data_IF_785717455767
#
_entry.id   IF_785717455767
#
_cell.length_a   1.000
_cell.length_b   1.000
_cell.length_c   1.000
_cell.angle_alpha   90.00
_cell.angle_beta   90.00
_cell.angle_gamma   90.00
#
_symmetry.space_group_name_H-M   'P 1'
#
loop_
_entity.id
_entity.type
_entity.pdbx_description
1 polymer ?
#
# COMPACT_ATOMS: atom_id res chain seq x y z
N UNK A 1 22.88 11.68 12.17
CA UNK A 1 22.07 11.84 10.68
C UNK A 1 22.08 10.54 9.91
N UNK A 2 21.27 9.08 10.05
CA UNK A 2 21.28 8.30 9.09
C UNK A 2 21.02 8.42 7.53
N UNK A 3 21.73 8.24 7.03
CA UNK A 3 22.40 8.42 5.28
C UNK A 3 20.89 7.56 4.86
N UNK A 4 20.21 8.66 4.30
CA UNK A 4 19.00 7.54 3.29
C UNK A 4 19.87 6.85 2.28
N UNK A 5 19.44 5.79 2.48
CA UNK A 5 20.15 4.64 1.49
C UNK A 5 20.20 5.06 -0.09
N UNK A 6 20.70 5.08 -1.09
CA UNK A 6 20.30 5.43 -2.31
C UNK A 6 19.12 4.64 -2.87
N UNK A 7 18.55 3.43 -2.44
CA UNK A 7 17.47 2.93 -3.00
C UNK A 7 16.39 4.07 -2.04
N UNK A 8 15.89 4.77 -1.68
CA UNK A 8 15.10 5.98 -1.10
C UNK A 8 15.05 6.87 -1.99
N UNK A 9 16.48 7.43 -2.19
CA UNK A 9 16.38 8.51 -3.11
C UNK A 9 15.99 8.12 -4.74
N UNK A 10 15.91 6.96 -4.83
CA UNK A 10 15.33 6.19 -6.11
C UNK A 10 13.98 6.31 -5.94
N UNK A 11 13.33 5.55 -5.01
CA UNK A 11 12.10 5.48 -4.92
C UNK A 11 11.42 6.98 -4.34
N UNK A 12 12.11 7.99 -4.45
CA UNK A 12 10.93 9.26 -3.97
C UNK A 12 11.30 9.70 -5.80
N UNK A 13 12.11 9.70 -6.39
CA UNK A 13 12.12 9.80 -7.33
C UNK A 13 10.91 8.88 -8.51
N UNK A 14 10.47 8.11 -8.49
CA UNK A 14 9.84 6.78 -9.20
C UNK A 14 8.48 7.21 -8.61
N UNK A 15 8.39 7.70 -7.54
CA UNK A 15 7.55 7.95 -6.67
C UNK A 15 6.77 9.21 -7.75
N UNK A 16 7.47 10.49 -7.78
CA UNK A 16 7.20 11.50 -8.24
C UNK A 16 6.68 11.10 -9.79
N UNK A 17 7.60 10.06 -10.78
CA UNK A 17 6.95 9.57 -12.17
C UNK A 17 5.55 9.17 -11.43
N UNK A 18 5.67 7.94 -10.94
CA UNK A 18 4.60 7.41 -10.86
C UNK A 18 3.37 8.05 -10.93
N UNK A 19 3.61 9.11 -9.90
CA UNK A 19 2.02 10.06 -9.73
C UNK A 19 2.27 11.14 -10.69
N UNK A 20 2.49 11.52 -11.51
CA UNK A 20 3.02 12.99 -12.80
C UNK A 20 1.76 11.53 -13.95
N UNK A 21 2.65 9.78 -13.79
CA UNK A 21 1.97 9.14 -14.81
C UNK A 21 0.95 8.54 -14.97
N UNK A 22 0.33 8.51 -13.30
CA UNK A 22 -1.30 8.65 -12.97
C UNK A 22 -2.17 9.53 -13.19
N UNK A 23 -1.47 11.07 -14.04
CA UNK A 23 -2.64 11.79 -13.70
C UNK A 23 -2.29 12.80 -13.08
N UNK A 24 -1.48 13.40 -12.18
CA UNK A 24 -1.51 14.37 -10.80
C UNK A 24 -0.02 14.88 -11.23
N UNK A 25 -0.80 16.29 -11.14
CA UNK A 25 0.58 17.12 -11.24
C UNK A 25 1.13 18.22 -10.10
N UNK A 26 1.70 17.25 -9.07
CA UNK A 26 2.81 18.33 -7.86
C UNK A 26 3.57 19.39 -8.41
N UNK A 27 3.15 19.95 -7.38
CA UNK A 27 3.59 21.62 -7.48
C UNK A 27 5.32 21.81 -7.43
N UNK A 28 5.94 22.07 -7.75
CA UNK A 28 7.47 21.88 -7.63
C UNK A 28 7.93 22.87 -6.14
N UNK A 29 7.40 22.26 -5.34
CA UNK A 29 7.82 22.35 -3.93
C UNK A 29 8.83 21.29 -2.91
N UNK A 30 9.28 22.09 -2.10
CA UNK A 30 10.60 21.46 -1.16
C UNK A 30 9.45 20.54 0.01
N UNK A 31 9.00 19.30 -0.52
CA UNK A 31 8.76 18.47 0.53
C UNK A 31 9.70 17.43 1.08
N UNK A 32 9.32 17.48 2.04
CA UNK A 32 10.43 16.64 3.38
C UNK A 32 9.39 15.37 3.44
N UNK A 33 9.96 14.15 2.97
CA UNK A 33 9.55 12.94 3.28
C UNK A 33 10.39 12.28 3.99
N UNK A 34 9.56 12.01 5.71
CA UNK A 34 10.51 11.62 7.08
C UNK A 34 9.88 10.29 6.64
N UNK A 35 11.16 9.49 6.64
CA UNK A 35 10.90 7.66 6.90
C UNK A 35 11.41 7.40 8.67
N UNK A 36 10.27 7.20 9.39
CA UNK A 36 10.38 6.32 10.48
C UNK A 36 10.46 5.17 10.63
N UNK A 37 10.86 4.62 11.67
CA UNK A 37 12.28 4.87 12.25
C UNK A 37 13.41 5.00 11.71
N UNK A 38 14.58 5.85 12.75
CA UNK A 38 15.82 6.32 11.58
C UNK A 38 16.80 5.11 11.48
N UNK A 39 16.46 4.05 12.57
CA UNK A 39 17.60 2.86 13.44
C UNK A 39 17.17 1.31 12.69
N UNK A 40 16.14 1.06 12.14
CA UNK A 40 15.56 0.09 10.99
C UNK A 40 16.14 0.61 9.43
N UNK A 41 16.87 -0.37 8.89
CA UNK A 41 17.11 -0.17 6.89
C UNK A 41 15.73 -0.60 6.87
N UNK A 42 15.58 0.68 5.65
CA UNK A 42 14.41 1.19 5.37
C UNK A 42 14.90 0.25 3.98
N UNK A 43 14.66 -0.82 3.29
CA UNK A 43 14.86 -1.34 2.34
C UNK A 43 13.47 -0.74 1.40
N UNK A 44 14.13 -0.09 0.57
CA UNK A 44 12.98 0.97 -0.66
C UNK A 44 11.65 0.09 -0.81
N UNK A 45 11.45 -1.39 -0.47
CA UNK A 45 10.31 -2.28 -1.10
C UNK A 45 8.85 -2.25 -0.23
N UNK A 46 8.26 -1.45 -0.81
CA UNK A 46 7.08 -1.37 -0.42
C UNK A 46 6.35 -0.37 0.57
N UNK A 47 7.62 0.71 0.45
CA UNK A 47 7.51 1.95 0.33
C UNK A 47 6.59 3.35 -0.41
N UNK A 48 6.63 3.05 -1.73
CA UNK A 48 6.58 3.68 -2.50
C UNK A 48 4.48 3.88 -2.52
N UNK A 49 4.24 3.04 -2.36
CA UNK A 49 2.72 3.49 -2.06
C UNK A 49 2.44 4.35 -1.16
N UNK A 50 3.02 4.18 0.06
CA UNK A 50 2.36 5.17 1.05
C UNK A 50 3.31 6.58 1.16
N UNK A 51 4.41 6.39 -0.07
CA UNK A 51 4.90 7.11 -0.02
C UNK A 51 4.18 8.76 -0.85
N UNK A 52 3.88 7.75 -1.75
CA UNK A 52 2.58 8.25 -2.90
C UNK A 52 1.48 9.14 -2.31
N UNK A 53 0.94 8.32 -1.46
CA UNK A 53 -0.43 8.63 -0.46
C UNK A 53 -0.11 9.75 0.39
N UNK A 54 1.15 9.38 1.33
CA UNK A 54 1.53 11.12 1.83
C UNK A 54 2.07 12.49 1.28
N UNK A 55 2.59 12.18 -0.32
CA UNK A 55 3.05 13.08 -0.72
C UNK A 55 1.32 13.92 -1.70
N UNK A 56 0.60 13.09 -2.13
CA UNK A 56 -0.98 13.50 -2.42
C UNK A 56 -1.52 13.90 -1.24
N UNK A 57 -1.44 13.43 -0.18
CA UNK A 57 -2.38 14.24 1.04
C UNK A 57 -1.51 15.82 1.19
N UNK A 58 -0.78 15.52 1.15
CA UNK A 58 0.52 17.04 1.65
C UNK A 58 0.03 18.41 0.17
N UNK A 59 -0.25 17.67 -0.46
CA UNK A 59 -0.55 18.85 -1.26
C UNK A 59 -2.08 18.47 -1.42
N UNK A 60 -3.69 18.30 -0.63
CA UNK A 60 -4.50 18.36 -0.71
C UNK A 60 -5.30 17.50 -1.44
N UNK A 61 -4.27 16.74 -2.55
CA UNK A 61 -5.32 16.04 -3.54
C UNK A 61 -6.17 15.07 -2.85
N UNK A 62 -5.61 14.07 -2.12
CA UNK A 62 -6.34 13.33 -0.78
C UNK A 62 -6.51 13.63 0.40
N UNK A 63 -7.99 13.49 0.96
CA UNK A 63 -7.95 14.04 2.28
C UNK A 63 -7.84 13.32 3.16
N UNK A 64 -6.56 14.07 4.56
CA UNK A 64 -6.32 13.34 5.31
C UNK A 64 -6.83 12.34 6.34
N UNK A 65 -8.41 13.01 6.34
CA UNK A 65 -9.23 11.56 7.08
C UNK A 65 -9.04 10.73 6.45
N UNK A 66 -9.33 10.48 5.04
CA UNK A 66 -9.09 8.98 4.46
C UNK A 66 -7.75 8.23 4.78
N UNK A 67 -7.00 9.11 5.31
CA UNK A 67 -5.78 7.96 4.96
C UNK A 67 -5.15 7.78 6.53
N UNK A 68 -5.98 8.19 7.49
CA UNK A 68 -5.65 8.49 8.97
C UNK A 68 -5.48 6.72 9.53
N UNK A 69 -6.76 5.69 9.19
CA UNK A 69 -6.87 4.62 9.96
C UNK A 69 -6.48 3.43 8.57
N UNK A 70 -5.70 3.57 7.63
CA UNK A 70 -5.75 2.77 6.77
C UNK A 70 -3.99 2.16 6.50
N UNK A 71 -3.65 1.55 6.64
CA UNK A 71 -2.20 0.94 6.34
C UNK A 71 -1.83 0.85 4.17
N UNK A 72 -1.14 1.49 3.69
CA UNK A 72 -1.17 1.26 2.49
C UNK A 72 0.62 0.77 2.14
N UNK A 73 0.51 -0.65 1.36
CA UNK A 73 1.80 -1.55 1.23
C UNK A 73 1.86 -1.70 -0.09
N UNK A 74 2.48 -1.39 -1.02
CA UNK A 74 2.94 -1.85 -2.69
C UNK A 74 4.34 -1.17 -2.70
N UNK A 75 4.31 -1.61 -3.67
CA UNK A 75 5.54 -0.86 -4.62
C UNK A 75 4.78 -0.40 -5.76
N UNK A 76 5.38 0.71 -6.43
CA UNK A 76 4.77 1.36 -7.46
C UNK A 76 5.83 1.35 -8.69
N UNK A 77 5.18 0.55 -10.23
CA UNK A 77 5.57 0.98 -11.14
C UNK A 77 6.11 2.38 -11.90
N UNK A 78 6.88 2.88 -12.50
CA UNK A 78 6.42 4.03 -13.09
C UNK A 78 5.21 4.51 -14.17
N UNK A 79 4.77 3.89 -14.32
CA UNK A 79 3.21 4.11 -14.66
C UNK A 79 2.22 4.29 -13.59
N UNK A 80 2.57 3.82 -12.61
CA UNK A 80 1.68 3.61 -11.64
C UNK A 80 0.98 2.74 -10.87
N UNK A 81 1.45 1.55 -11.69
CA UNK A 81 0.70 0.31 -11.31
C UNK A 81 1.27 -0.28 -9.91
N UNK A 82 0.29 -0.87 -9.28
CA UNK A 82 0.64 -1.11 -7.82
C UNK A 82 1.52 -2.92 -7.78
N UNK A 83 2.45 -2.44 -7.23
CA UNK A 83 3.42 -4.56 -7.61
C UNK A 83 3.39 -4.82 -6.01
N UNK A 84 3.49 -6.31 -6.09
CA UNK A 84 3.30 -6.86 -4.99
C UNK A 84 4.74 -6.52 -3.95
N UNK A 85 4.62 -6.41 -2.95
CA UNK A 85 5.84 -7.08 -2.18
C UNK A 85 5.69 -8.22 -1.02
N UNK A 86 6.77 -8.57 -0.37
CA UNK A 86 6.52 -9.89 0.52
C UNK A 86 6.28 -9.38 1.72
N UNK A 87 5.85 -10.06 2.71
CA UNK A 87 6.01 -9.83 4.13
C UNK A 87 3.99 -9.11 4.41
N UNK A 88 3.60 -9.28 4.12
CA UNK A 88 2.37 -8.71 3.91
C UNK A 88 1.18 -9.33 4.97
N UNK A 89 2.12 -10.42 5.46
CA UNK A 89 1.14 -11.31 6.70
C UNK A 89 1.50 -10.65 7.69
N UNK A 90 2.89 -10.24 8.35
CA UNK A 90 3.12 -9.89 9.32
C UNK A 90 2.75 -8.35 9.34
N UNK A 91 2.74 -7.82 8.55
CA UNK A 91 2.35 -5.90 8.19
C UNK A 91 0.66 -5.97 8.52
N UNK A 92 -0.33 -6.91 8.28
CA UNK A 92 -1.76 -7.33 8.43
C UNK A 92 -1.76 -7.64 9.90
N UNK A 93 -1.05 -8.30 10.55
CA UNK A 93 -0.85 -8.75 11.21
C UNK A 93 -0.67 -7.36 12.66
N UNK A 94 0.09 -6.97 12.23
CA UNK A 94 0.72 -5.13 13.04
C UNK A 94 -0.45 -4.26 12.88
N UNK A 95 -0.95 -3.82 11.52
CA UNK A 95 -1.84 -3.26 11.31
C UNK A 95 -3.28 -3.52 12.14
N UNK A 96 -3.93 -4.43 12.34
CA UNK A 96 -4.80 -5.14 13.19
C UNK A 96 -4.35 -4.28 14.74
N UNK A 97 -3.66 -5.04 15.10
CA UNK A 97 -3.02 -4.68 16.44
C UNK A 97 -2.65 -3.38 17.11
N UNK A 98 -2.95 -2.45 16.08
CA UNK A 98 -2.50 -1.04 16.30
C UNK A 98 -3.91 -0.57 16.34
N UNK A 99 -4.89 -0.87 15.39
CA UNK A 99 -5.99 -0.22 15.53
C UNK A 99 -6.96 -0.23 14.05
N UNK A 100 -5.61 -0.37 13.44
CA UNK A 100 -6.07 0.14 11.61
C UNK A 100 -7.28 -0.48 11.18
N UNK A 101 -8.29 -0.35 10.37
CA UNK A 101 -9.30 -0.62 9.94
C UNK A 101 -9.50 -1.46 8.50
N UNK A 102 -8.22 -0.57 7.61
CA UNK A 102 -8.28 -0.82 5.97
C UNK A 102 -6.65 -1.07 5.39
N UNK A 103 -6.48 -2.24 4.74
CA UNK A 103 -5.13 -2.40 4.15
C UNK A 103 -5.56 -2.12 2.95
N UNK A 104 -4.78 -1.43 2.03
CA UNK A 104 -4.16 -0.87 0.50
C UNK A 104 -3.25 -1.47 -0.42
N UNK A 105 -3.20 -2.78 -0.48
CA UNK A 105 -2.26 -3.43 -1.20
C UNK A 105 -2.73 -4.27 -2.82
N UNK A 106 -1.23 -4.42 -3.82
CA UNK A 106 -1.22 -5.03 -4.72
C UNK A 106 -2.09 -6.16 -4.79
N UNK A 107 -2.90 -6.21 -5.76
CA UNK A 107 -3.96 -7.17 -6.01
C UNK A 107 -3.37 -8.70 -5.66
N UNK A 108 -2.19 -9.69 -5.90
CA UNK A 108 -1.14 -10.48 -5.90
C UNK A 108 -1.49 -11.00 -4.33
N UNK A 109 -1.26 -9.56 -3.30
CA UNK A 109 -1.03 -9.32 -2.29
C UNK A 109 -2.39 -10.00 -1.40
N UNK A 110 -3.43 -9.79 -2.11
CA UNK A 110 -4.91 -9.96 -1.22
C UNK A 110 -4.80 -11.18 -0.57
N UNK A 111 -4.43 -12.57 -0.85
CA UNK A 111 -5.08 -13.67 -0.54
C UNK A 111 -4.11 -13.96 1.18
N UNK A 112 -3.26 -12.77 1.36
CA UNK A 112 -1.71 -13.71 2.24
C UNK A 112 -2.86 -12.01 3.62
N UNK A 113 -3.21 -11.12 3.44
CA UNK A 113 -3.98 -10.36 3.92
C UNK A 113 -5.31 -10.59 4.30
N UNK A 114 -5.76 -11.57 3.56
CA UNK A 114 -6.98 -12.00 4.26
C UNK A 114 -6.95 -12.99 5.10
N UNK A 115 -6.29 -13.66 5.38
CA UNK A 115 -5.41 -14.40 6.12
C UNK A 115 -6.08 -13.85 8.07
N UNK A 116 -5.97 -12.61 7.90
CA UNK A 116 -6.01 -11.69 8.81
C UNK A 116 -7.28 -11.33 8.97
N UNK A 117 -8.23 -11.83 9.78
CA UNK A 117 -9.69 -11.07 10.36
C UNK A 117 -10.02 -9.88 10.93
N UNK A 118 -10.72 -9.14 11.05
CA UNK A 118 -10.77 -7.62 11.52
C UNK A 118 -10.51 -6.60 10.42
N UNK A 119 -10.09 -6.96 9.80
CA UNK A 119 -9.17 -5.48 8.37
C UNK A 119 -10.21 -5.56 6.74
N UNK A 120 -10.37 -4.23 6.59
CA UNK A 120 -11.14 -4.61 5.48
C UNK A 120 -9.56 -3.99 4.40
N UNK A 121 -9.74 -5.29 3.40
CA UNK A 121 -8.37 -5.70 2.84
C UNK A 121 -8.69 -4.86 1.19
N UNK A 122 -8.33 -4.15 0.85
CA UNK A 122 -8.66 -3.79 -1.04
C UNK A 122 -7.44 -3.81 -1.88
N UNK A 123 -7.94 -4.31 -2.81
CA UNK A 123 -7.10 -5.03 -4.44
C UNK A 123 -6.87 -3.42 -4.62
N UNK A 124 -5.48 -2.60 -4.72
CA UNK A 124 -5.46 -1.59 -5.63
C UNK A 124 -4.64 -1.75 -6.93
N UNK A 125 -4.78 -1.73 -8.27
CA UNK A 125 -4.18 -1.98 -9.32
C UNK A 125 -3.11 -1.05 -9.87
N UNK A 126 -3.38 0.58 -9.57
CA UNK A 126 -2.85 1.33 -10.04
C UNK A 126 -3.38 3.26 -8.51
N UNK A 127 -2.13 3.89 -8.76
CA UNK A 127 -2.43 5.10 -8.09
C UNK A 127 -3.69 5.84 -8.26
N UNK A 128 -3.89 5.78 -9.43
CA UNK A 128 -5.26 6.59 -10.20
C UNK A 128 -6.50 5.96 -9.21
N UNK A 129 -6.49 4.84 -9.54
CA UNK A 129 -7.63 3.92 -8.76
C UNK A 129 -7.77 4.12 -7.25
N UNK A 130 -6.73 4.21 -6.35
CA UNK A 130 -6.34 4.42 -5.35
C UNK A 130 -7.15 5.64 -5.01
N UNK A 131 -6.50 6.87 -5.85
CA UNK A 131 -7.32 8.31 -5.27
C UNK A 131 -8.26 8.98 -5.70
N UNK A 132 -8.97 7.96 -6.77
CA UNK A 132 -10.43 7.92 -7.06
C UNK A 132 -11.07 7.48 -5.88
N UNK A 133 -10.40 6.00 -5.29
CA UNK A 133 -11.78 5.74 -3.71
C UNK A 133 -11.28 7.03 -2.69
N UNK A 134 -9.76 7.28 -2.30
CA UNK A 134 -9.93 7.79 -1.71
C UNK A 134 -10.85 9.44 -1.36
N UNK A 135 -11.08 10.25 -2.83
CA UNK A 135 -11.96 10.84 -2.98
C UNK A 135 -12.88 10.99 -2.82
N UNK A 136 -13.37 9.48 -3.09
CA UNK A 136 -14.82 9.01 -3.23
C UNK A 136 -15.71 9.15 -4.61
N UNK A 137 -14.55 9.74 -5.89
CA UNK A 137 -15.30 9.66 -6.94
C UNK A 137 -15.45 8.35 -7.91
N UNK A 138 -15.18 7.09 -7.07
CA UNK A 138 -15.28 5.45 -7.27
C UNK A 138 -14.48 4.57 -6.22
N UNK A 139 -15.89 4.33 -5.60
CA UNK A 139 -15.33 3.08 -4.45
C UNK A 139 -15.24 1.84 -4.95
N UNK A 140 -13.67 1.55 -4.34
CA UNK A 140 -13.28 0.23 -4.44
C UNK A 140 -13.88 -0.77 -3.01
N UNK A 141 -14.25 -1.73 -3.38
CA UNK A 141 -14.97 -3.33 -3.14
C UNK A 141 -14.01 -3.85 -1.98
N UNK A 142 -14.24 -4.12 -0.39
CA UNK A 142 -13.30 -4.72 0.24
C UNK A 142 -13.16 -6.23 -0.76
N UNK A 143 -11.70 -6.86 -0.79
CA UNK A 143 -11.38 -8.60 -1.07
C UNK A 143 -12.42 -9.24 0.16
N UNK A 144 -12.69 -10.31 -0.36
CA UNK A 144 -13.77 -11.57 0.21
C UNK A 144 -12.55 -12.52 0.30
N UNK A 145 -12.44 -13.38 1.74
CA UNK A 145 -12.15 -15.21 1.58
C UNK A 145 -12.37 -15.84 0.44
N UNK A 146 -11.70 -15.99 -0.80
CA UNK A 146 -12.46 -17.26 -1.45
C UNK A 146 -12.71 -18.81 -0.53
N UNK A 147 -13.76 -19.44 -0.35
CA UNK A 147 -13.71 -20.27 0.39
C UNK A 147 -12.91 -21.58 -0.13
N UNK A 148 -11.69 -21.50 1.07
CA UNK A 148 -10.67 -22.25 0.62
C UNK A 148 -11.48 -23.82 0.39
N UNK A 149 -11.48 -24.58 -1.25
CA UNK A 149 -11.96 -25.65 -1.50
C UNK A 149 -10.65 -26.80 -0.71
N UNK A 150 -11.46 -27.01 0.45
CA UNK A 150 -10.83 -27.70 1.20
C UNK A 150 -10.71 -29.34 0.12
N UNK A 151 -9.59 -29.65 -0.46
CA UNK A 151 -9.01 -30.70 -0.84
C UNK A 151 -8.88 -31.94 0.09
N UNK A 152 -10.45 -32.59 -0.04
CA UNK A 152 -10.24 -33.34 0.49
C UNK A 152 -9.31 -34.56 0.91
N UNK A 153 -8.32 -34.44 1.90
CA UNK A 153 -7.95 -35.35 2.48
C UNK A 153 -8.55 -36.81 2.57
N UNK A 154 -9.17 -37.00 2.10
CA UNK A 154 -9.70 -38.73 2.20
C UNK A 154 -8.39 -39.27 2.61
N UNK A 155 -8.00 -39.50 4.01
CA UNK A 155 -7.29 -40.37 5.03
C UNK A 155 -7.77 -41.43 4.50
N UNK A 156 -6.86 -42.65 3.90
CA UNK A 156 -6.76 -44.52 4.51
C UNK A 156 -8.20 -44.60 4.14
N UNK A 157 -8.33 -45.47 3.16
CA UNK A 157 -8.44 -47.02 3.34
C UNK A 157 -8.25 -47.65 1.92
N UNK A 158 -7.23 -48.38 1.21
CA UNK A 158 -6.37 -49.65 2.02
C UNK A 158 -5.38 -49.95 1.62
#
# INVERSE_FOLDING_TARGET
>A
MGLPDTSVKESKERVRTAIRNSGFQLRQERVTVNLAPADVRKDSSGLDLPMAVGLLSSYGMVPETAVQSALFSAELSLDGNCRPISGILPMAITARERGLTELYIAPSNVDEALLIDGLKVFAVENLAQLVRHLTGVEMLSPAMPHPTEQKKRRRFHR
#
